data_IF_169057809682
#
_entry.id   IF_169057809682
#
_cell.length_a   1.000
_cell.length_b   1.000
_cell.length_c   1.000
_cell.angle_alpha   90.00
_cell.angle_beta   90.00
_cell.angle_gamma   90.00
#
_symmetry.space_group_name_H-M   'P 1'
#
loop_
_entity.id
_entity.type
_entity.pdbx_description
1 polymer ?
#
# COMPACT_ATOMS: atom_id res chain seq x y z
N UNK A 1 -19.48 -15.32 7.76
CA UNK A 1 -20.52 -13.86 8.38
C UNK A 1 -19.22 -13.05 7.11
N UNK A 2 -19.96 -12.48 5.96
CA UNK A 2 -19.17 -11.60 5.12
C UNK A 2 -18.75 -10.40 5.58
N UNK A 3 -18.01 -10.41 6.68
CA UNK A 3 -18.08 -8.83 7.43
C UNK A 3 -16.53 -7.94 7.56
N UNK A 4 -15.64 -9.19 6.46
CA UNK A 4 -14.44 -8.46 6.19
C UNK A 4 -13.70 -7.82 5.05
N UNK A 5 -13.18 -7.23 4.70
CA UNK A 5 -12.87 -6.82 3.08
C UNK A 5 -11.41 -6.23 2.98
N UNK A 6 -10.79 -6.90 2.78
CA UNK A 6 -8.75 -6.74 2.95
C UNK A 6 -8.68 -6.14 1.14
N UNK A 7 -8.24 -5.08 1.35
CA UNK A 7 -8.23 -4.29 -0.37
C UNK A 7 -6.61 -4.11 0.22
N UNK A 8 -6.05 -4.80 -0.93
CA UNK A 8 -4.63 -4.90 -1.66
C UNK A 8 -4.53 -3.85 -2.81
N UNK A 9 -2.91 -3.62 -3.49
CA UNK A 9 -2.00 -3.82 -4.11
C UNK A 9 -2.13 -4.58 -5.14
N UNK A 10 -2.21 -4.65 -6.52
CA UNK A 10 -2.48 -5.99 -7.00
C UNK A 10 -1.29 -6.01 -7.84
N UNK A 11 0.01 -5.03 -7.58
CA UNK A 11 1.62 -4.27 -9.13
C UNK A 11 2.03 -3.56 -7.82
N UNK A 12 2.61 -2.88 -8.55
CA UNK A 12 3.86 -2.06 -7.59
C UNK A 12 3.21 -1.30 -6.71
N UNK A 13 2.12 -0.87 -6.33
CA UNK A 13 2.06 0.38 -6.02
C UNK A 13 1.01 1.39 -6.88
N UNK A 14 0.63 2.28 -6.19
CA UNK A 14 0.18 3.99 -7.09
C UNK A 14 -1.07 2.91 -8.40
N UNK A 15 -1.65 1.65 -7.66
CA UNK A 15 -2.57 1.21 -8.37
C UNK A 15 -4.25 2.15 -8.28
N UNK A 16 -4.44 3.24 -7.49
CA UNK A 16 -5.68 3.87 -7.13
C UNK A 16 -6.15 3.29 -6.21
N UNK A 17 -5.56 2.52 -5.02
CA UNK A 17 -6.51 2.21 -3.85
C UNK A 17 -6.90 2.82 -2.96
N UNK A 18 -6.91 4.06 -2.61
CA UNK A 18 -7.32 4.84 -2.29
C UNK A 18 -8.87 5.73 -2.58
N UNK A 19 -9.12 5.65 -3.90
CA UNK A 19 -10.34 5.91 -4.09
C UNK A 19 -11.41 4.29 -3.77
N UNK A 20 -10.81 3.57 -3.91
CA UNK A 20 -11.75 2.20 -3.32
C UNK A 20 -11.30 1.74 -2.32
N UNK A 21 -10.90 2.28 -1.22
CA UNK A 21 -10.84 2.00 0.19
C UNK A 21 -11.69 2.87 0.76
N UNK A 22 -11.75 4.50 -0.12
CA UNK A 22 -12.64 5.24 0.33
C UNK A 22 -13.77 5.29 -0.08
N UNK A 23 -14.11 4.38 -1.02
CA UNK A 23 -15.53 4.00 -1.78
C UNK A 23 -15.90 3.09 -0.31
N UNK A 24 -15.36 2.28 0.18
CA UNK A 24 -15.87 1.07 0.93
C UNK A 24 -15.75 1.32 2.51
N UNK A 25 -14.86 2.53 2.39
CA UNK A 25 -14.75 3.01 4.02
C UNK A 25 -16.26 3.44 4.31
N UNK A 26 -17.24 3.73 3.49
CA UNK A 26 -18.19 4.77 3.10
C UNK A 26 -19.24 3.81 3.65
N UNK A 27 -19.26 1.96 3.81
CA UNK A 27 -20.18 1.18 4.31
C UNK A 27 -19.77 0.43 5.59
N UNK A 28 -17.65 0.92 6.05
CA UNK A 28 -17.45 0.16 6.98
C UNK A 28 -17.87 0.81 8.37
N UNK A 29 -17.78 -0.38 9.82
CA UNK A 29 -17.41 0.37 11.16
C UNK A 29 -16.10 0.99 11.03
N UNK A 30 -15.17 -0.16 10.93
CA UNK A 30 -14.27 0.21 10.87
C UNK A 30 -13.07 -0.16 9.94
N UNK A 31 -11.98 1.13 9.86
CA UNK A 31 -11.25 1.21 8.81
C UNK A 31 -9.43 0.73 9.53
N UNK A 32 -8.75 -0.38 9.04
CA UNK A 32 -7.56 -0.63 9.69
C UNK A 32 -6.91 -0.56 8.71
N UNK A 33 -5.54 0.13 8.96
CA UNK A 33 -4.16 0.33 8.45
C UNK A 33 -3.62 -0.91 9.14
N UNK A 34 -2.95 -1.67 8.34
CA UNK A 34 -2.74 -3.35 9.27
C UNK A 34 -0.92 -3.31 8.97
N UNK A 35 -0.11 -2.85 8.12
CA UNK A 35 1.61 -2.90 7.59
C UNK A 35 1.75 -1.15 7.12
N UNK A 36 3.40 -0.99 6.74
CA UNK A 36 3.86 0.03 6.45
C UNK A 36 3.71 1.00 7.46
N UNK A 37 4.39 2.20 6.79
CA UNK A 37 4.13 3.58 7.73
C UNK A 37 3.74 5.01 7.22
N UNK A 38 4.91 6.30 7.24
CA UNK A 38 4.52 7.10 7.12
C UNK A 38 4.83 7.40 5.23
N UNK A 39 5.87 6.13 5.11
CA UNK A 39 6.04 6.37 3.38
C UNK A 39 4.82 5.77 2.66
N UNK A 40 3.86 5.64 2.72
CA UNK A 40 2.94 5.40 2.57
C UNK A 40 1.80 6.71 1.96
N UNK A 41 1.24 6.98 0.78
CA UNK A 41 0.71 8.42 0.83
C UNK A 41 -0.80 7.92 -0.10
N UNK A 42 -1.87 8.25 0.13
CA UNK A 42 -2.96 8.20 -0.82
C UNK A 42 -3.50 9.53 -0.40
N UNK A 43 -4.24 9.97 -1.15
CA UNK A 43 -5.13 11.15 -1.81
C UNK A 43 -6.63 10.53 -1.54
N UNK A 44 -7.56 11.44 -0.56
CA UNK A 44 -8.59 11.45 -0.53
C UNK A 44 -9.44 12.69 -0.86
N UNK A 45 -10.38 13.01 -1.73
CA UNK A 45 -11.66 13.74 -1.81
C UNK A 45 -12.53 14.00 -0.65
N UNK A 46 -12.72 14.96 0.50
CA UNK A 46 -13.60 15.11 0.86
C UNK A 46 -13.99 16.01 0.98
N UNK A 47 -15.52 16.76 0.90
CA UNK A 47 -16.01 18.52 0.77
C UNK A 47 -15.36 18.94 -0.52
N UNK A 48 -15.04 18.52 -1.66
CA UNK A 48 -14.09 19.06 -2.18
C UNK A 48 -12.47 19.83 -2.18
N UNK A 49 -12.07 18.76 -1.10
CA UNK A 49 -10.82 19.43 -0.63
C UNK A 49 -10.03 18.11 -0.61
N UNK A 50 -8.76 17.95 -1.25
CA UNK A 50 -7.76 16.83 -1.34
C UNK A 50 -6.76 17.50 0.28
N UNK A 51 -6.96 16.11 0.49
CA UNK A 51 -6.30 15.65 1.50
C UNK A 51 -4.74 14.08 0.94
N UNK A 52 -3.97 14.64 1.51
CA UNK A 52 -3.04 13.37 1.56
C UNK A 52 -2.69 12.76 2.70
N UNK A 53 -3.13 11.72 3.20
CA UNK A 53 -3.08 10.97 4.15
C UNK A 53 -1.95 10.03 3.99
N UNK A 54 -0.84 9.79 5.49
CA UNK A 54 0.19 9.23 5.01
C UNK A 54 0.63 7.68 6.05
N UNK A 55 -0.48 8.07 7.16
CA UNK A 55 -0.68 6.72 8.27
C UNK A 55 -2.32 6.61 8.95
N UNK A 56 -2.49 7.62 9.17
CA UNK A 56 -4.15 7.62 9.17
C UNK A 56 -4.90 6.81 8.09
N UNK A 57 -5.73 6.37 8.82
CA UNK A 57 -6.89 5.07 7.54
C UNK A 57 -7.58 6.51 7.31
N UNK A 58 -8.39 6.11 5.86
CA UNK A 58 -9.25 6.87 4.98
C UNK A 58 -10.52 7.15 6.24
N UNK A 59 -11.19 6.02 7.27
CA UNK A 59 -12.25 5.81 7.54
C UNK A 59 -12.29 7.64 8.83
N UNK A 60 -10.81 7.95 8.75
CA UNK A 60 -11.08 8.94 9.42
C UNK A 60 -12.04 10.37 9.11
N UNK A 61 -12.23 10.41 8.09
CA UNK A 61 -13.62 11.76 7.58
C UNK A 61 -14.76 11.14 7.96
N UNK A 62 -15.12 9.87 8.87
CA UNK A 62 -16.68 9.40 9.43
C UNK A 62 -16.60 9.86 10.74
N UNK A 63 -17.24 10.22 11.75
CA UNK A 63 -17.23 10.03 12.62
C UNK A 63 -17.78 8.64 13.56
N UNK A 64 -18.46 8.05 12.60
CA UNK A 64 -18.68 6.74 13.04
C UNK A 64 -17.97 5.28 13.20
N UNK A 65 -16.93 5.56 12.34
CA UNK A 65 -16.21 4.82 12.07
C UNK A 65 -14.50 4.66 12.92
N UNK A 66 -15.22 3.20 13.51
CA UNK A 66 -13.89 3.13 14.19
C UNK A 66 -12.13 3.01 13.48
N UNK A 67 -11.49 4.03 13.35
CA UNK A 67 -9.59 4.04 12.60
C UNK A 67 -8.50 3.16 13.81
N UNK A 68 -8.23 2.23 12.93
CA UNK A 68 -7.12 1.51 13.61
C UNK A 68 -5.63 1.53 13.34
N UNK A 69 -4.98 1.89 13.49
CA UNK A 69 -3.33 1.48 13.50
C UNK A 69 -2.64 0.41 14.20
N UNK A 70 -2.86 -0.39 13.30
CA UNK A 70 -2.38 -1.84 13.96
C UNK A 70 -0.90 -2.31 14.17
N UNK A 71 -0.74 -3.01 15.14
CA UNK A 71 0.50 -3.81 15.43
C UNK A 71 1.77 -4.15 13.83
N UNK A 72 1.27 -4.07 12.85
CA UNK A 72 1.93 -4.35 11.82
C UNK A 72 2.75 -2.89 11.11
N UNK A 73 2.33 -2.10 11.67
CA UNK A 73 2.63 -0.52 10.90
C UNK A 73 4.00 -0.34 12.03
N UNK A 74 4.90 0.71 11.65
CA UNK A 74 5.64 1.16 11.80
C UNK A 74 5.38 2.83 11.89
N UNK A 75 5.00 3.25 13.90
CA UNK A 75 4.35 4.65 13.51
C UNK A 75 5.58 5.69 13.56
N UNK A 76 5.66 7.03 13.18
CA UNK A 76 6.45 7.85 13.71
C UNK A 76 5.74 8.78 13.97
N UNK A 77 5.68 8.88 15.55
CA UNK A 77 5.04 10.35 16.42
C UNK A 77 4.66 11.53 15.74
N UNK A 78 6.08 12.08 15.13
CA UNK A 78 6.15 12.94 15.16
C UNK A 78 5.01 13.31 14.12
N UNK A 79 5.40 12.72 12.90
CA UNK A 79 4.66 12.70 11.69
C UNK A 79 2.81 12.19 11.68
N UNK A 80 3.11 11.50 12.83
CA UNK A 80 1.52 11.18 13.07
C UNK A 80 0.74 12.60 13.57
N UNK A 81 1.18 13.13 14.92
CA UNK A 81 0.43 14.67 14.82
C UNK A 81 0.92 15.68 14.32
N UNK A 82 1.34 15.85 13.36
CA UNK A 82 1.33 16.79 12.51
C UNK A 82 0.05 16.33 11.08
N UNK A 83 -0.05 15.00 11.17
CA UNK A 83 -0.46 14.82 10.22
C UNK A 83 -2.34 14.73 10.83
N UNK A 84 -2.41 14.58 11.81
CA UNK A 84 -3.23 15.40 13.00
C UNK A 84 -3.73 16.50 12.89
N UNK A 85 -2.36 17.51 13.29
CA UNK A 85 -2.69 18.74 13.44
C UNK A 85 -3.47 19.60 11.81
N UNK A 86 -2.79 19.05 10.84
CA UNK A 86 -3.80 18.98 9.25
C UNK A 86 -4.78 19.10 9.21
N UNK A 87 -5.28 17.79 9.74
CA UNK A 87 -6.86 17.11 9.71
C UNK A 87 -8.13 18.40 10.81
N UNK A 88 -7.31 18.62 12.01
CA UNK A 88 -7.89 19.90 12.90
C UNK A 88 -7.93 21.41 12.24
N UNK A 89 -6.69 21.45 11.67
CA UNK A 89 -6.51 22.49 11.09
C UNK A 89 -7.88 23.00 9.15
N UNK A 90 -7.97 21.32 9.42
CA UNK A 90 -8.88 21.38 8.11
C UNK A 90 -10.83 21.30 8.46
N UNK A 91 -10.82 21.17 9.88
CA UNK A 91 -12.02 21.19 10.75
C UNK A 91 -12.63 19.30 10.58
N UNK A 92 -11.33 19.04 10.65
CA UNK A 92 -11.96 17.37 10.86
C UNK A 92 -11.56 16.91 12.91
N UNK A 93 -12.21 17.23 13.49
CA UNK A 93 -11.58 16.75 14.57
C UNK A 93 -12.63 15.90 15.50
N UNK A 94 -13.61 15.07 14.95
CA UNK A 94 -14.69 14.12 15.60
C UNK A 94 -14.04 12.88 14.80
N UNK A 95 -13.73 12.02 15.58
CA UNK A 95 -13.07 10.86 15.15
C UNK A 95 -12.59 9.82 16.15
N UNK A 96 -12.66 8.66 15.80
CA UNK A 96 -12.07 8.05 16.78
C UNK A 96 -10.60 6.79 15.92
N UNK A 97 -10.12 7.12 16.55
CA UNK A 97 -8.47 6.97 16.10
C UNK A 97 -7.70 5.98 17.18
N UNK A 98 -7.48 4.38 17.29
CA UNK A 98 -6.83 3.62 18.14
C UNK A 98 -5.25 3.38 17.53
N UNK A 99 -4.54 3.62 18.39
CA UNK A 99 -3.09 2.85 18.02
C UNK A 99 -2.63 1.61 18.66
N UNK A 100 -2.16 0.56 17.78
CA UNK A 100 -1.31 -0.38 18.76
C UNK A 100 -0.56 0.16 19.81
N UNK A 101 -0.42 -0.64 21.06
CA UNK A 101 0.62 -0.13 22.12
C UNK A 101 1.82 -1.71 21.48
N UNK A 102 1.32 -1.78 20.34
CA UNK A 102 2.43 -3.23 20.28
C UNK A 102 3.52 -2.72 18.49
N UNK A 103 2.60 -1.38 17.90
CA UNK A 103 3.57 -1.03 16.76
C UNK A 103 4.82 -0.76 17.30
N UNK A 104 5.68 -0.54 16.11
CA UNK A 104 6.79 -0.11 16.57
C UNK A 104 7.12 1.25 15.90
N UNK A 105 7.88 1.80 17.00
CA UNK A 105 7.93 3.25 17.05
C UNK A 105 9.09 3.19 15.73
N UNK A 106 9.17 4.68 14.94
CA UNK A 106 10.24 4.85 14.15
C UNK A 106 10.82 6.41 15.00
N UNK A 107 11.81 6.13 15.38
CA UNK A 107 12.69 6.94 16.03
C UNK A 107 13.88 7.45 15.16
N UNK A 108 13.96 8.74 15.49
CA UNK A 108 15.27 9.92 14.68
C UNK A 108 15.99 8.79 14.24
N UNK A 109 17.05 7.99 14.86
CA UNK A 109 17.99 7.71 14.22
C UNK A 109 17.51 6.45 13.20
N UNK A 110 16.88 5.97 12.75
CA UNK A 110 16.13 5.22 11.87
C UNK A 110 16.00 5.98 10.35
N UNK A 111 15.56 7.18 10.36
CA UNK A 111 15.70 7.96 9.10
C UNK A 111 17.19 8.72 9.09
N UNK A 112 18.09 9.01 9.45
CA UNK A 112 19.71 8.71 9.79
C UNK A 112 20.10 8.11 8.88
N UNK A 113 19.74 6.35 9.46
CA UNK A 113 20.54 5.33 8.88
C UNK A 113 19.85 5.13 7.67
N UNK A 114 18.42 5.02 7.38
CA UNK A 114 18.01 5.28 6.10
C UNK A 114 18.56 5.75 4.87
N UNK A 115 19.04 7.23 4.91
CA UNK A 115 19.46 7.89 4.47
C UNK A 115 21.02 7.26 3.70
N UNK A 116 21.48 7.08 5.18
CA UNK A 116 23.14 6.75 5.16
C UNK A 116 23.43 5.48 4.42
N UNK A 117 22.46 4.36 4.37
CA UNK A 117 22.27 2.99 4.06
C UNK A 117 21.85 3.14 2.44
N UNK A 118 20.80 4.58 2.27
CA UNK A 118 20.76 4.48 1.14
C UNK A 118 22.14 5.19 -0.29
N UNK A 119 22.73 5.62 0.59
CA UNK A 119 24.10 6.93 0.04
C UNK A 119 24.76 5.63 -0.18
N UNK A 120 25.18 4.71 0.41
CA UNK A 120 26.30 3.68 0.58
C UNK A 120 25.72 2.68 -0.29
N UNK A 121 24.89 2.57 -1.11
CA UNK A 121 24.39 1.93 -2.37
C UNK A 121 25.19 2.19 -3.90
N UNK A 122 25.66 3.90 -3.33
CA UNK A 122 25.91 4.27 -4.56
C UNK A 122 25.04 4.12 -5.93
N UNK A 123 25.42 3.70 -7.69
CA UNK A 123 24.57 3.30 -8.27
C UNK A 123 23.36 2.15 -8.32
N UNK A 124 23.46 1.34 -7.24
CA UNK A 124 22.59 0.50 -6.82
C UNK A 124 21.02 0.61 -5.57
N UNK A 125 21.00 1.91 -6.15
CA UNK A 125 19.79 2.65 -5.22
C UNK A 125 18.49 1.88 -5.36
N UNK A 126 18.18 1.51 -4.18
CA UNK A 126 16.71 0.86 -4.20
C UNK A 126 15.43 1.73 -4.20
N UNK A 127 15.73 3.33 -3.64
CA UNK A 127 14.99 4.17 -4.41
C UNK A 127 13.76 4.84 -2.76
N UNK A 128 14.50 4.75 -1.30
CA UNK A 128 13.44 4.32 -0.32
C UNK A 128 12.69 5.91 -0.18
N UNK A 129 12.12 6.59 0.71
CA UNK A 129 11.42 7.32 0.79
C UNK A 129 12.63 8.06 2.06
N UNK A 130 13.67 7.68 2.81
CA UNK A 130 14.58 8.09 3.62
C UNK A 130 13.50 8.67 4.85
N UNK A 131 12.19 7.81 5.39
CA UNK A 131 11.76 8.03 6.72
C UNK A 131 11.56 6.90 7.27
N UNK A 132 12.60 6.32 7.55
CA UNK A 132 12.88 5.71 8.43
C UNK A 132 12.51 4.09 8.78
N UNK A 133 11.30 3.66 7.87
CA UNK A 133 10.55 2.42 7.58
C UNK A 133 11.39 0.89 7.40
N UNK A 134 12.61 0.88 6.71
CA UNK A 134 13.27 0.37 6.67
C UNK A 134 13.78 -0.36 8.02
N UNK A 135 14.73 0.66 8.67
CA UNK A 135 15.55 0.54 9.75
C UNK A 135 14.68 0.07 11.02
N UNK A 136 13.31 0.92 10.64
CA UNK A 136 12.12 0.46 12.09
C UNK A 136 11.55 -0.98 12.03
N UNK A 137 11.72 -1.70 10.79
CA UNK A 137 11.50 -2.64 10.67
C UNK A 137 12.81 -3.82 11.59
N UNK A 138 13.54 -3.43 10.60
CA UNK A 138 15.01 -4.30 11.07
C UNK A 138 14.92 -4.26 12.43
N UNK A 139 14.88 -3.12 13.30
CA UNK A 139 14.80 -3.19 15.15
C UNK A 139 13.62 -4.03 15.44
N UNK A 140 12.76 -4.25 15.31
CA UNK A 140 10.92 -4.99 15.18
C UNK A 140 12.02 -6.26 15.03
N UNK A 141 12.20 -6.95 13.86
CA UNK A 141 12.93 -8.39 13.69
C UNK A 141 13.93 -8.64 14.73
N UNK A 142 15.10 -7.52 15.08
CA UNK A 142 16.00 -7.54 15.72
C UNK A 142 15.62 -7.73 17.51
N UNK A 143 14.58 -7.56 17.73
CA UNK A 143 14.05 -7.42 18.99
C UNK A 143 14.81 -6.16 19.68
N UNK A 144 15.53 -5.16 18.82
CA UNK A 144 15.95 -3.43 19.83
C UNK A 144 15.39 -2.70 19.49
N UNK A 145 13.99 -2.83 18.64
CA UNK A 145 12.99 -1.86 18.47
C UNK A 145 12.08 -1.45 19.36
N UNK A 146 11.60 0.12 19.93
CA UNK A 146 10.75 0.95 20.72
C UNK A 146 9.48 0.46 20.22
N UNK A 147 8.21 0.44 21.21
CA UNK A 147 6.65 0.06 20.70
C UNK A 147 6.42 1.62 21.22
N UNK A 148 5.17 1.57 20.54
CA UNK A 148 4.73 3.04 21.09
C UNK A 148 3.86 2.93 22.48
N UNK A 149 3.50 1.75 22.73
CA UNK A 149 3.05 1.08 24.26
C UNK A 149 4.10 1.53 25.88
N UNK A 150 5.56 1.43 24.76
CA UNK A 150 7.00 1.25 25.65
C UNK A 150 6.94 3.47 26.13
N UNK A 151 6.26 3.83 25.00
CA UNK A 151 6.60 5.68 25.41
C UNK A 151 5.61 5.88 26.57
N UNK A 152 4.35 4.81 27.20
CA UNK A 152 3.81 5.44 27.94
C UNK A 152 4.49 5.04 29.42
N UNK A 153 4.88 3.97 29.31
CA UNK A 153 5.83 3.94 30.60
C UNK A 153 7.72 4.25 30.52
N UNK A 154 7.56 5.70 31.85
CA UNK A 154 8.59 6.16 31.80
C UNK A 154 9.96 6.09 31.79
N UNK A 155 9.97 4.37 32.67
CA UNK A 155 11.00 3.90 33.31
C UNK A 155 11.57 3.17 32.87
N UNK A 156 10.78 1.92 32.11
CA UNK A 156 10.91 1.22 30.63
C UNK A 156 11.25 1.90 29.34
N UNK A 157 10.49 2.56 28.90
CA UNK A 157 11.18 3.33 27.55
C UNK A 157 12.17 3.95 28.01
N UNK A 158 13.00 4.50 29.44
CA UNK A 158 14.21 4.69 29.58
C UNK A 158 15.13 3.49 29.33
N UNK A 159 14.79 2.84 30.25
CA UNK A 159 15.67 1.36 29.25
C UNK A 159 16.01 1.38 28.32
N UNK A 160 15.13 0.78 27.92
CA UNK A 160 14.73 0.48 26.39
C UNK A 160 15.45 1.16 25.51
N UNK A 161 15.25 2.67 25.12
CA UNK A 161 16.15 3.74 24.63
C UNK A 161 17.74 3.86 24.73
N UNK A 162 18.39 3.57 26.28
CA UNK A 162 19.52 3.25 26.47
C UNK A 162 20.40 2.52 25.64
N UNK A 163 19.26 1.26 25.69
CA UNK A 163 19.96 -0.16 24.97
C UNK A 163 19.73 0.05 23.15
N UNK A 164 19.08 0.27 23.03
CA UNK A 164 18.95 0.90 21.60
C UNK A 164 19.93 2.09 21.21
N UNK A 165 20.31 3.34 21.93
CA UNK A 165 20.99 4.32 21.41
C UNK A 165 22.36 3.42 21.52
N UNK A 166 23.23 2.56 22.71
CA UNK A 166 23.98 2.12 22.48
C UNK A 166 24.37 1.16 21.80
N UNK A 167 23.93 0.67 20.85
CA UNK A 167 23.85 -0.23 19.05
C UNK A 167 24.13 0.76 18.15
N UNK A 168 23.00 1.94 18.26
CA UNK A 168 22.33 2.84 16.93
C UNK A 168 23.50 3.78 16.71
N UNK A 169 24.28 4.28 17.69
CA UNK A 169 25.36 5.31 18.09
C UNK A 169 26.39 4.52 17.73
N UNK A 170 26.82 3.46 17.83
CA UNK A 170 27.42 2.80 17.04
C UNK A 170 27.42 2.60 15.68
N UNK A 171 26.45 2.22 15.20
CA UNK A 171 25.93 2.56 13.88
C UNK A 171 26.05 3.62 13.19
N UNK A 172 26.17 4.66 13.48
CA UNK A 172 25.85 5.87 13.42
C UNK A 172 26.74 6.36 13.08
N UNK A 173 28.06 6.30 14.07
CA UNK A 173 29.37 6.31 14.18
C UNK A 173 29.87 6.20 13.44
N UNK A 174 30.50 4.62 13.02
CA UNK A 174 30.77 4.21 11.84
C UNK A 174 30.55 4.70 10.59
N UNK A 175 29.59 5.19 10.38
CA UNK A 175 28.40 5.76 8.72
C UNK A 175 29.60 6.84 9.22
N UNK A 176 29.91 7.79 10.15
CA UNK A 176 30.86 8.75 9.78
C UNK A 176 30.00 10.10 10.39
N UNK A 177 28.68 9.71 11.17
CA UNK A 177 27.64 10.40 11.62
C UNK A 177 27.60 10.65 12.96
N UNK A 178 26.80 11.53 13.74
CA UNK A 178 26.63 12.18 14.83
C UNK A 178 25.82 11.26 15.76
N UNK A 179 26.27 10.88 16.74
CA UNK A 179 25.39 10.29 17.67
C UNK A 179 23.92 10.57 18.12
N UNK A 180 23.02 10.23 18.19
CA UNK A 180 22.21 10.55 19.13
C UNK A 180 22.31 10.60 20.31
N UNK A 181 21.77 11.91 21.02
CA UNK A 181 21.50 11.96 22.51
C UNK A 181 20.57 11.95 23.07
N UNK A 182 20.91 11.40 24.32
CA UNK A 182 19.86 10.16 24.75
C UNK A 182 18.37 10.98 25.97
N UNK A 183 18.92 12.25 26.23
CA UNK A 183 18.60 13.26 26.76
C UNK A 183 17.22 14.01 26.36
N UNK A 184 17.74 14.33 24.75
CA UNK A 184 16.97 15.16 23.71
C UNK A 184 15.61 13.67 23.31
N UNK A 185 15.87 12.72 23.15
CA UNK A 185 15.36 12.00 22.47
C UNK A 185 14.05 11.63 23.71
N UNK A 186 14.67 11.19 24.57
CA UNK A 186 14.07 10.93 26.02
C UNK A 186 12.83 12.15 25.91
N UNK A 187 13.11 13.01 26.85
CA UNK A 187 12.01 13.77 26.57
C UNK A 187 11.06 14.18 25.66
N UNK A 188 11.63 14.60 23.88
CA UNK A 188 10.92 14.40 23.00
C UNK A 188 9.95 13.42 23.07
N UNK A 189 10.05 12.12 22.71
CA UNK A 189 9.24 11.06 22.48
C UNK A 189 8.59 10.53 24.41
N UNK A 190 8.60 10.81 25.03
CA UNK A 190 7.75 11.39 26.55
C UNK A 190 6.60 11.42 26.17
N UNK A 191 7.02 13.07 25.67
CA UNK A 191 5.65 14.14 25.63
C UNK A 191 5.22 13.61 24.53
N UNK A 192 5.32 12.70 23.22
CA UNK A 192 4.78 12.87 21.97
C UNK A 192 3.87 11.07 22.82
N UNK A 193 4.42 10.20 23.54
CA UNK A 193 3.89 9.59 24.09
C UNK A 193 2.38 9.88 25.17
N UNK A 194 3.00 10.83 25.90
CA UNK A 194 1.57 11.19 26.64
C UNK A 194 0.88 12.44 25.60
N UNK A 195 0.88 12.69 24.94
CA UNK A 195 -0.10 13.21 23.83
C UNK A 195 -1.11 12.08 22.67
N UNK A 196 -0.44 11.02 22.64
CA UNK A 196 -0.96 10.01 21.91
C UNK A 196 -1.63 9.04 23.17
N UNK A 197 -0.90 9.10 24.11
CA UNK A 197 -1.77 8.54 25.45
C UNK A 197 -3.27 7.45 25.54
N UNK A 198 -4.01 8.89 24.38
CA UNK A 198 -5.50 8.22 24.49
C UNK A 198 -6.27 7.76 23.64
N UNK A 199 -5.55 7.44 22.41
CA UNK A 199 -4.85 6.65 21.51
C UNK A 199 -4.63 5.07 21.72
N UNK A 200 -3.62 4.96 22.09
CA UNK A 200 -2.68 4.15 22.56
C UNK A 200 -3.45 2.63 23.14
N UNK A 201 -3.94 1.98 22.58
CA UNK A 201 -4.65 0.71 23.39
C UNK A 201 -3.96 -0.73 22.40
N UNK A 202 -4.49 -1.70 23.43
CA UNK A 202 -4.38 -3.42 22.72
C UNK A 202 -5.46 -3.09 21.51
N UNK A 203 -5.22 -2.97 20.17
CA UNK A 203 -5.66 -3.20 19.34
C UNK A 203 -6.15 -4.71 18.97
N UNK A 204 -5.33 -5.68 19.38
CA UNK A 204 -5.95 -6.84 18.87
C UNK A 204 -7.50 -7.62 19.65
N UNK A 205 -7.20 -6.63 20.74
CA UNK A 205 -8.50 -7.31 21.78
C UNK A 205 -9.44 -6.56 21.18
N UNK A 206 -9.51 -4.88 20.82
CA UNK A 206 -10.18 -4.78 20.17
C UNK A 206 -11.01 -4.53 18.82
N UNK A 207 -9.70 -5.62 17.86
CA UNK A 207 -10.73 -5.67 16.71
C UNK A 207 -11.10 -6.89 16.80
N UNK A 208 -10.66 -8.01 17.52
CA UNK A 208 -11.46 -9.30 17.77
C UNK A 208 -12.69 -9.31 17.87
N UNK A 209 -12.89 -8.21 19.10
CA UNK A 209 -14.19 -7.59 19.61
C UNK A 209 -15.40 -7.36 18.68
N UNK A 210 -14.67 -6.13 17.75
CA UNK A 210 -15.51 -5.63 16.61
C UNK A 210 -15.84 -6.68 16.11
N UNK A 211 -15.17 -7.55 15.32
CA UNK A 211 -15.31 -8.72 14.21
C UNK A 211 -16.54 -9.65 15.10
N UNK A 212 -16.13 -10.13 16.11
CA UNK A 212 -17.37 -10.72 17.09
C UNK A 212 -18.92 -9.99 17.25
N UNK A 213 -18.48 -8.99 17.27
CA UNK A 213 -19.95 -8.06 17.35
C UNK A 213 -20.35 -8.28 15.59
N UNK A 214 -20.08 -8.34 14.47
CA UNK A 214 -20.08 -8.53 13.46
C UNK A 214 -20.54 -7.12 12.90
N UNK A 215 -19.31 -6.87 13.18
CA UNK A 215 -18.33 -5.14 12.79
C UNK A 215 -18.20 -5.54 11.36
N UNK A 216 -18.86 -4.92 10.37
CA UNK A 216 -18.14 -4.48 8.73
C UNK A 216 -16.56 -3.97 9.30
N UNK A 217 -15.29 -4.74 8.77
CA UNK A 217 -13.94 -3.94 9.02
C UNK A 217 -13.38 -4.25 7.37
N UNK A 218 -13.63 -2.81 7.33
CA UNK A 218 -11.97 -2.53 6.12
C UNK A 218 -10.58 -2.63 6.42
N UNK A 219 -9.64 -3.77 6.14
CA UNK A 219 -8.59 -3.63 5.69
C UNK A 219 -7.76 -2.68 4.38
N UNK A 220 -6.95 -2.18 4.98
CA UNK A 220 -6.42 -0.74 3.87
C UNK A 220 -4.66 -1.18 3.88
N UNK A 221 -4.55 -1.63 2.70
CA UNK A 221 -3.40 -2.51 2.54
C UNK A 221 -2.38 -0.46 1.99
N UNK A 222 -1.26 -1.08 1.83
CA UNK A 222 -0.03 0.13 1.51
C UNK A 222 0.11 -0.56 0.80
N UNK A 223 0.85 0.38 -0.43
CA UNK A 223 2.15 -0.10 -1.42
C UNK A 223 1.40 -1.42 -2.61
N UNK A 224 2.09 -1.84 -2.72
CA UNK A 224 1.52 -3.31 -4.14
C UNK A 224 2.21 -4.62 -3.61
N UNK A 225 1.60 -5.27 -3.68
CA UNK A 225 1.93 -6.86 -3.21
C UNK A 225 3.39 -7.45 -3.95
N UNK A 226 3.40 -6.93 -4.93
CA UNK A 226 4.89 -7.27 -5.87
C UNK A 226 6.21 -6.20 -4.88
N UNK A 227 6.00 -4.89 -4.12
CA UNK A 227 6.58 -4.71 -3.29
C UNK A 227 6.80 -5.40 -1.92
N UNK A 228 6.17 -6.65 -1.91
CA UNK A 228 5.98 -7.55 -0.74
C UNK A 228 7.70 -8.31 -0.51
N UNK A 229 8.15 -7.56 0.76
CA UNK A 229 9.45 -8.19 1.39
C UNK A 229 9.62 -9.77 1.21
N UNK A 230 8.69 -10.65 1.15
CA UNK A 230 8.76 -11.41 1.01
C UNK A 230 8.37 -12.44 -0.15
N UNK A 231 7.76 -12.33 -1.02
CA UNK A 231 7.01 -12.28 -2.42
C UNK A 231 7.13 -11.44 -3.50
N UNK A 232 7.59 -10.28 -3.04
CA UNK A 232 7.84 -9.25 -4.44
C UNK A 232 8.88 -9.27 -5.15
N UNK A 233 9.45 -8.48 -5.64
CA UNK A 233 10.77 -8.62 -6.61
C UNK A 233 11.86 -7.97 -5.64
N UNK A 234 12.31 -8.70 -4.45
CA UNK A 234 13.26 -8.54 -3.84
C UNK A 234 14.79 -8.51 -4.64
N UNK A 235 15.60 -7.11 -4.21
CA UNK A 235 15.91 -6.20 -2.99
C UNK A 235 14.79 -5.06 -3.56
N UNK A 236 13.80 -5.00 -4.56
CA UNK A 236 13.17 -4.14 -4.91
C UNK A 236 12.05 -3.69 -3.93
N UNK A 237 11.81 -3.61 -3.19
CA UNK A 237 10.55 -3.71 -2.35
C UNK A 237 10.79 -2.74 -1.08
N UNK A 238 9.38 -3.18 -0.52
CA UNK A 238 9.45 -2.10 0.45
C UNK A 238 9.58 -3.07 2.04
N UNK A 239 10.23 -2.88 3.40
CA UNK A 239 10.06 -3.80 4.43
C UNK A 239 8.93 -4.17 5.19
N UNK A 240 7.94 -4.04 4.46
CA UNK A 240 6.50 -4.54 4.62
C UNK A 240 6.38 -5.49 3.98
N UNK A 241 5.39 -6.33 4.35
CA UNK A 241 3.93 -7.45 3.90
C UNK A 241 2.91 -6.75 2.75
N UNK A 242 2.54 -6.21 1.77
CA UNK A 242 1.31 -6.02 1.65
C UNK A 242 0.08 -6.92 1.08
N UNK A 243 0.69 -7.70 1.54
CA UNK A 243 -0.06 -9.18 1.11
C UNK A 243 -1.65 -8.97 2.11
N UNK A 244 -2.77 -9.59 1.60
CA UNK A 244 -3.59 -10.06 2.75
C UNK A 244 -3.34 -10.92 3.40
N UNK A 245 -2.65 -12.18 3.22
CA UNK A 245 -1.73 -13.00 4.20
C UNK A 245 -1.40 -12.49 5.39
N UNK A 246 -0.58 -11.43 4.98
CA UNK A 246 0.09 -10.27 6.48
C UNK A 246 -1.09 -9.94 7.26
N UNK A 247 -2.61 -9.94 6.95
CA UNK A 247 -3.36 -9.58 8.02
C UNK A 247 -3.49 -9.26 9.37
N UNK A 248 -3.94 -11.38 9.52
CA UNK A 248 -4.00 -11.89 10.79
C UNK A 248 -2.36 -11.34 11.91
N UNK A 249 -1.24 -11.86 11.25
CA UNK A 249 -0.09 -11.11 12.16
C UNK A 249 -0.13 -9.82 12.57
N UNK A 250 -0.10 -9.30 11.34
CA UNK A 250 -0.03 -7.77 11.56
C UNK A 250 -1.32 -6.95 12.60
N UNK A 251 -2.33 -7.57 12.80
CA UNK A 251 -3.42 -7.01 13.37
C UNK A 251 -3.77 -7.95 15.09
N UNK A 252 -3.30 -9.17 14.65
CA UNK A 252 -3.70 -10.20 15.64
C UNK A 252 -4.82 -10.72 15.63
N UNK A 253 -5.91 -10.74 14.09
CA UNK A 253 -7.14 -11.05 14.01
C UNK A 253 -6.63 -12.70 13.59
N UNK A 254 -7.73 -13.63 14.48
CA UNK A 254 -7.54 -14.59 13.83
C UNK A 254 -7.98 -14.89 12.54
N UNK A 255 -7.09 -15.89 11.56
CA UNK A 255 -7.17 -15.99 10.34
C UNK A 255 -8.66 -15.98 9.41
N UNK A 256 -9.29 -17.43 10.12
CA UNK A 256 -10.85 -17.09 9.51
C UNK A 256 -11.54 -15.80 9.81
N UNK A 257 -11.03 -15.16 9.96
CA UNK A 257 -11.90 -13.73 10.06
C UNK A 257 -11.89 -12.45 8.97
N UNK A 258 -10.56 -13.53 7.70
CA UNK A 258 -10.42 -12.68 6.57
C UNK A 258 -11.45 -13.23 5.30
N UNK A 259 -12.39 -12.92 5.47
CA UNK A 259 -13.67 -13.36 4.30
C UNK A 259 -13.28 -12.99 2.86
N UNK A 260 -13.06 -12.08 2.75
CA UNK A 260 -12.81 -10.92 1.35
C UNK A 260 -11.77 -10.20 0.83
N UNK A 261 -10.87 -10.69 0.07
CA UNK A 261 -9.78 -10.27 -0.19
C UNK A 261 -10.03 -9.49 -1.87
N UNK A 262 -9.58 -8.14 -2.15
CA UNK A 262 -10.29 -7.13 -3.19
C UNK A 262 -8.91 -6.71 -3.73
N UNK A 263 -7.99 -7.70 -5.31
CA UNK A 263 -6.70 -6.43 -5.80
C UNK A 263 -7.14 -5.41 -6.44
N UNK A 264 -6.80 -4.63 -6.33
CA UNK A 264 -6.91 -3.41 -6.80
C UNK A 264 -5.58 -3.30 -7.83
N UNK A 265 -5.97 -3.18 -9.41
CA UNK A 265 -5.51 -3.02 -10.48
C UNK A 265 -5.30 -2.34 -11.73
N UNK A 266 -4.67 -1.63 -12.15
CA UNK A 266 -4.77 -0.89 -13.07
C UNK A 266 -4.70 -1.59 -14.38
N UNK A 267 -6.12 -0.59 -15.33
CA UNK A 267 -5.94 -1.27 -16.79
C UNK A 267 -4.65 -1.92 -17.65
N UNK A 268 -3.68 -1.34 -16.97
CA UNK A 268 -2.16 -1.45 -17.84
C UNK A 268 -1.32 -1.51 -16.28
N UNK A 269 0.24 -1.41 -16.46
CA UNK A 269 1.07 -1.43 -15.25
C UNK A 269 1.96 -0.10 -15.00
N UNK A 270 2.46 0.20 -14.03
CA UNK A 270 3.29 1.32 -13.58
C UNK A 270 4.22 0.73 -12.70
N UNK A 271 5.56 1.18 -12.74
CA UNK A 271 6.11 0.92 -12.03
C UNK A 271 7.28 2.04 -11.29
N UNK A 272 7.01 2.25 -9.93
CA UNK A 272 7.80 3.58 -9.13
C UNK A 272 9.50 3.06 -9.07
N UNK A 273 10.32 3.40 -9.20
CA UNK A 273 11.99 3.33 -8.79
C UNK A 273 12.90 1.94 -9.91
N UNK A 274 13.64 1.17 -9.11
CA UNK A 274 14.54 0.31 -10.17
C UNK A 274 13.63 -1.25 -10.21
N UNK A 275 14.52 -1.88 -10.92
CA UNK A 275 14.04 -3.80 -10.56
C UNK A 275 13.52 -3.89 -11.72
N UNK A 276 13.05 -5.34 -12.44
CA UNK A 276 12.31 -5.85 -13.33
C UNK A 276 11.30 -5.42 -13.66
N UNK A 277 10.88 -4.76 -14.74
CA UNK A 277 9.16 -4.88 -15.08
C UNK A 277 8.89 -5.55 -16.80
N UNK A 278 9.05 -6.72 -16.59
CA UNK A 278 8.11 -7.65 -17.63
C UNK A 278 7.87 -6.58 -18.83
N UNK A 279 6.58 -6.57 -18.81
CA UNK A 279 6.10 -5.73 -19.59
C UNK A 279 5.91 -3.93 -20.14
N UNK A 280 6.89 -3.97 -19.75
CA UNK A 280 7.77 -1.83 -19.75
C UNK A 280 7.50 -1.89 -21.20
N UNK A 281 7.03 -0.81 -21.38
CA UNK A 281 6.89 -0.08 -23.19
C UNK A 281 8.09 1.01 -23.27
N UNK A 282 8.22 1.37 -24.14
CA UNK A 282 9.18 2.52 -24.56
C UNK A 282 9.04 3.14 -25.68
N UNK A 283 7.91 2.92 -26.14
CA UNK A 283 7.45 3.26 -27.26
C UNK A 283 6.45 4.79 -27.07
N UNK A 284 5.81 4.68 -28.46
CA UNK A 284 4.23 6.08 -28.42
C UNK A 284 3.70 5.85 -27.52
N UNK A 285 3.28 3.90 -27.32
CA UNK A 285 2.24 3.61 -25.81
C UNK A 285 2.29 3.99 -24.94
N UNK A 286 3.57 3.65 -24.39
CA UNK A 286 4.18 4.19 -23.26
C UNK A 286 3.72 5.48 -23.42
N UNK A 287 4.15 6.91 -23.69
CA UNK A 287 4.22 7.83 -23.71
C UNK A 287 2.76 8.47 -23.34
N UNK A 288 1.67 7.87 -24.25
CA UNK A 288 0.02 8.29 -24.72
C UNK A 288 -0.35 7.52 -23.28
N UNK A 289 -0.13 6.34 -22.20
CA UNK A 289 -0.68 6.06 -21.05
C UNK A 289 -0.07 6.96 -20.42
N UNK A 290 1.25 7.08 -20.22
CA UNK A 290 1.64 8.15 -19.22
C UNK A 290 0.77 9.35 -19.28
N UNK A 291 0.68 10.37 -20.10
CA UNK A 291 -0.25 11.71 -20.20
C UNK A 291 -1.38 11.35 -19.61
N UNK A 292 -2.37 10.05 -20.44
CA UNK A 292 -3.69 10.38 -20.16
C UNK A 292 -3.85 9.78 -18.86
N UNK A 293 -3.19 9.02 -17.94
CA UNK A 293 -3.14 8.42 -17.04
C UNK A 293 -2.54 9.36 -15.94
N UNK A 294 -1.81 10.69 -16.01
CA UNK A 294 -1.08 11.28 -15.52
C UNK A 294 0.10 11.02 -14.39
N UNK A 295 0.83 9.84 -15.44
CA UNK A 295 1.58 8.90 -14.38
C UNK A 295 2.82 9.14 -14.35
N UNK A 296 2.73 10.24 -13.27
CA UNK A 296 4.29 11.50 -12.97
C UNK A 296 4.02 11.33 -11.09
N UNK A 297 5.32 10.98 -10.22
CA UNK A 297 5.32 10.99 -9.18
C UNK A 297 4.97 12.21 -8.18
N UNK A 298 3.65 12.16 -7.35
CA UNK A 298 3.58 13.60 -7.00
C UNK A 298 4.37 14.14 -6.41
N UNK A 299 5.65 13.88 -5.68
CA UNK A 299 6.30 14.42 -5.13
C UNK A 299 7.73 15.15 -6.29
N UNK A 300 7.92 14.46 -6.80
CA UNK A 300 8.99 14.16 -7.56
C UNK A 300 8.84 15.29 -9.13
N UNK A 301 7.50 15.01 -9.80
CA UNK A 301 6.91 15.23 -10.71
C UNK A 301 7.60 13.91 -11.76
N UNK A 302 8.65 12.69 -11.32
CA UNK A 302 9.08 12.31 -12.54
C UNK A 302 7.80 10.95 -13.40
N UNK A 303 8.11 11.28 -14.14
CA UNK A 303 7.90 10.16 -14.88
C UNK A 303 7.64 8.71 -14.80
N UNK A 304 6.64 8.02 -14.19
CA UNK A 304 6.60 6.41 -14.08
C UNK A 304 6.62 5.70 -15.26
N UNK A 305 7.50 4.40 -15.34
CA UNK A 305 7.33 3.83 -16.12
C UNK A 305 6.13 2.88 -16.37
N UNK A 306 5.79 2.26 -17.66
CA UNK A 306 4.58 2.42 -17.87
C UNK A 306 4.62 0.68 -18.51
N UNK A 307 3.55 0.10 -18.59
CA UNK A 307 3.86 -1.13 -19.16
C UNK A 307 2.47 -1.95 -19.46
N UNK A 308 2.54 -2.94 -20.21
CA UNK A 308 1.03 -3.64 -20.54
C UNK A 308 0.52 -4.49 -19.19
N UNK A 309 -0.97 -4.70 -18.97
CA UNK A 309 -1.55 -5.61 -18.05
C UNK A 309 -0.56 -6.54 -18.10
N UNK A 310 -0.29 -7.02 -16.91
CA UNK A 310 0.75 -8.20 -16.35
C UNK A 310 -0.28 -9.56 -15.50
N UNK A 311 -0.87 -10.31 -16.48
CA UNK A 311 -2.22 -11.43 -15.71
C UNK A 311 -1.00 -12.79 -14.62
N UNK A 312 0.28 -12.78 -15.31
CA UNK A 312 1.27 -13.46 -14.45
C UNK A 312 1.36 -12.79 -13.40
N UNK A 313 1.57 -11.57 -12.64
CA UNK A 313 1.66 -10.82 -11.61
C UNK A 313 0.44 -10.91 -11.07
N UNK A 314 -0.55 -10.54 -11.34
CA UNK A 314 -2.22 -10.87 -11.41
C UNK A 314 -2.69 -12.61 -10.81
N UNK A 315 -1.93 -12.87 -11.22
CA UNK A 315 -2.40 -14.58 -10.61
C UNK A 315 -0.83 -15.42 -9.64
N UNK A 316 -0.10 -13.74 -9.42
CA UNK A 316 0.68 -14.34 -8.60
C UNK A 316 0.64 -13.65 -7.13
N UNK A 317 -0.08 -12.76 -7.45
CA UNK A 317 -0.81 -12.04 -6.52
C UNK A 317 -2.11 -12.61 -6.16
N UNK A 318 -2.65 -13.14 -6.81
CA UNK A 318 -4.06 -13.84 -6.31
C UNK A 318 -3.69 -15.09 -5.47
N UNK A 319 -2.81 -16.03 -5.80
CA UNK A 319 -2.28 -16.92 -5.04
C UNK A 319 -1.66 -16.71 -3.72
N UNK A 320 -1.17 -15.74 -3.47
CA UNK A 320 -0.20 -15.59 -2.22
C UNK A 320 -1.58 -14.49 -1.75
N UNK A 321 -2.25 -13.47 -1.59
CA UNK A 321 -2.79 -12.87 -1.01
C UNK A 321 -4.65 -13.71 -1.13
N UNK A 322 -4.95 -14.54 -1.50
CA UNK A 322 -6.00 -15.06 -2.18
C UNK A 322 -7.46 -14.20 -2.66
N UNK A 323 -7.18 -13.64 -3.16
CA UNK A 323 -7.60 -12.74 -4.10
C UNK A 323 -9.45 -13.38 -4.05
N UNK A 324 -10.47 -12.87 -3.98
CA UNK A 324 -11.72 -13.33 -4.35
C UNK A 324 -11.96 -12.23 -5.38
N UNK A 325 -11.64 -11.22 -5.52
CA UNK A 325 -11.95 -10.01 -6.36
C UNK A 325 -10.93 -9.04 -6.75
N UNK A 326 -11.03 -8.49 -8.06
CA UNK A 326 -10.36 -7.05 -8.64
C UNK A 326 -11.26 -5.99 -8.92
N UNK A 327 -10.55 -5.26 -8.71
CA UNK A 327 -10.84 -3.76 -8.88
C UNK A 327 -9.89 -2.98 -10.06
N UNK A 328 -10.69 -2.60 -11.50
CA UNK A 328 -9.51 -2.75 -12.60
C UNK A 328 -9.57 -0.55 -12.53
N UNK A 329 -8.18 -0.07 -12.40
CA UNK A 329 -8.81 1.20 -12.50
C UNK A 329 -8.40 1.76 -13.39
N UNK A 330 -8.05 3.21 -13.60
CA UNK A 330 -7.97 3.45 -14.57
C UNK A 330 -7.92 3.21 -16.46
N UNK A 331 -9.47 2.69 -16.28
CA UNK A 331 -10.07 1.84 -17.33
C UNK A 331 -9.87 3.13 -18.99
N UNK A 332 -10.23 4.22 -18.41
CA UNK A 332 -10.33 5.18 -19.46
C UNK A 332 -9.30 5.80 -20.04
N UNK A 333 -8.18 5.21 -19.84
CA UNK A 333 -7.06 5.83 -19.88
C UNK A 333 -6.31 4.85 -21.04
N UNK A 334 -6.90 3.82 -21.23
CA UNK A 334 -6.74 2.86 -22.52
C UNK A 334 -8.21 3.08 -23.66
N UNK A 335 -8.94 4.42 -23.47
CA UNK A 335 -9.95 4.71 -24.76
C UNK A 335 -8.49 5.01 -26.01
N UNK A 336 -8.82 4.89 -27.02
CA UNK A 336 -8.41 5.74 -28.23
C UNK A 336 -7.19 5.11 -28.32
N UNK A 337 -6.92 3.58 -28.28
CA UNK A 337 -6.15 3.21 -28.53
C UNK A 337 -6.61 1.70 -29.45
N UNK A 338 -6.06 1.68 -30.47
CA UNK A 338 -6.44 1.02 -31.06
C UNK A 338 -6.54 -0.74 -31.12
N UNK A 339 -5.10 -0.73 -30.63
CA UNK A 339 -4.89 -1.93 -30.39
C UNK A 339 -4.02 -2.30 -28.76
N UNK A 340 -4.44 -3.43 -27.99
CA UNK A 340 -4.44 -2.91 -26.39
C UNK A 340 -3.47 -4.32 -26.32
N UNK A 341 -2.31 -4.67 -25.35
CA UNK A 341 -2.19 -6.00 -24.89
C UNK A 341 -2.37 -6.29 -23.47
N UNK A 342 -2.83 -7.78 -23.63
CA UNK A 342 -2.33 -8.06 -22.21
C UNK A 342 -1.54 -9.54 -21.86
N UNK A 343 -0.39 -9.45 -21.05
CA UNK A 343 0.48 -10.28 -20.73
C UNK A 343 0.02 -11.61 -20.23
N UNK A 344 0.26 -12.62 -21.01
CA UNK A 344 -0.31 -13.64 -20.42
C UNK A 344 0.05 -15.19 -20.14
N UNK A 345 1.76 -14.91 -20.32
CA UNK A 345 2.91 -15.77 -20.38
C UNK A 345 4.31 -15.32 -20.07
N UNK A 346 5.03 -15.91 -19.97
CA UNK A 346 6.66 -15.33 -19.72
C UNK A 346 7.45 -16.71 -20.50
N UNK A 347 8.53 -16.21 -21.57
CA UNK A 347 9.23 -17.33 -22.13
C UNK A 347 10.41 -16.98 -20.95
N UNK A 348 11.07 -17.95 -19.71
CA UNK A 348 12.86 -18.05 -19.16
C UNK A 348 13.89 -19.18 -20.32
N UNK A 349 14.65 -18.25 -20.65
CA UNK A 349 15.55 -19.27 -21.43
C UNK A 349 14.97 -20.10 -22.26
N UNK A 350 13.49 -19.44 -23.49
CA UNK A 350 13.19 -20.40 -24.36
C UNK A 350 12.16 -21.08 -23.73
N UNK A 351 11.69 -21.42 -22.66
CA UNK A 351 11.07 -22.28 -22.01
C UNK A 351 9.49 -21.08 -21.37
N UNK A 352 8.88 -21.63 -21.78
CA UNK A 352 7.87 -21.55 -21.47
C UNK A 352 7.46 -21.34 -20.08
N UNK A 353 6.88 -20.25 -19.03
CA UNK A 353 6.43 -20.24 -17.39
C UNK A 353 4.98 -19.28 -17.28
N UNK A 354 3.97 -20.03 -16.03
CA UNK A 354 2.98 -18.96 -16.04
C UNK A 354 3.20 -18.41 -14.36
N UNK A 355 4.51 -18.00 -14.46
CA UNK A 355 4.52 -17.90 -13.09
C UNK A 355 5.69 -17.00 -12.81
N UNK A 356 5.56 -16.10 -11.63
CA UNK A 356 6.83 -14.89 -11.52
C UNK A 356 7.85 -15.82 -10.65
N UNK A 357 9.03 -15.54 -11.37
CA UNK A 357 10.18 -16.26 -11.03
C UNK A 357 10.97 -15.66 -9.45
N UNK A 358 11.40 -16.22 -8.77
CA UNK A 358 12.12 -15.86 -7.62
C UNK A 358 13.10 -14.95 -7.26
N UNK A 359 13.57 -14.74 -8.32
CA UNK A 359 14.93 -14.24 -8.51
C UNK A 359 15.17 -13.67 -9.46
N UNK A 360 15.69 -11.96 -9.05
CA UNK A 360 15.79 -10.93 -9.91
C UNK A 360 16.47 -11.43 -11.35
N UNK A 361 17.40 -12.25 -11.15
CA UNK A 361 18.26 -12.53 -12.53
C UNK A 361 17.88 -13.44 -12.88
N UNK A 362 16.79 -14.18 -13.15
CA UNK A 362 15.68 -14.93 -14.01
C UNK A 362 14.51 -14.31 -14.10
N UNK A 363 14.07 -13.14 -13.49
CA UNK A 363 12.98 -12.31 -13.72
C UNK A 363 13.31 -11.34 -14.76
N UNK A 364 14.73 -10.46 -14.59
CA UNK A 364 15.61 -9.90 -16.19
C UNK A 364 15.79 -10.78 -16.90
N UNK A 365 15.49 -11.67 -17.49
CA UNK A 365 15.62 -12.53 -18.71
C UNK A 365 14.77 -12.44 -19.23
N UNK A 366 13.12 -12.54 -18.46
CA UNK A 366 11.96 -12.61 -19.02
C UNK A 366 11.93 -12.25 -20.29
N UNK A 367 10.93 -13.16 -21.27
CA UNK A 367 10.23 -12.36 -22.40
C UNK A 367 8.78 -12.40 -22.55
N UNK A 368 8.01 -11.08 -22.45
CA UNK A 368 6.91 -11.40 -21.87
C UNK A 368 5.43 -11.95 -23.28
N UNK A 369 4.89 -12.44 -23.17
CA UNK A 369 4.06 -13.38 -23.81
C UNK A 369 2.95 -12.60 -24.11
N UNK A 370 2.22 -12.27 -25.17
CA UNK A 370 1.08 -11.32 -25.11
C UNK A 370 0.31 -11.73 -26.20
N UNK A 371 -1.29 -11.85 -25.60
CA UNK A 371 -2.79 -11.42 -26.49
C UNK A 371 -2.76 -10.26 -26.53
N UNK A 372 -3.63 -9.86 -28.08
CA UNK A 372 -3.92 -8.65 -28.63
C UNK A 372 -5.06 -8.72 -28.94
N UNK A 373 -5.82 -7.26 -27.97
CA UNK A 373 -7.33 -7.30 -28.17
C UNK A 373 -7.27 -5.90 -28.84
N UNK A 374 -8.69 -5.71 -29.54
CA UNK A 374 -9.20 -5.37 -30.53
C UNK A 374 -9.35 -3.63 -28.87
N UNK A 375 -9.00 -2.46 -29.33
CA UNK A 375 -9.56 -1.51 -28.31
C UNK A 375 -10.83 -0.76 -28.69
N UNK A 376 -10.58 0.18 -28.07
CA UNK A 376 -12.09 1.44 -28.28
C UNK A 376 -12.05 2.76 -28.31
N UNK A 377 -12.68 3.51 -28.99
CA UNK A 377 -12.31 5.18 -28.85
C UNK A 377 -13.27 6.01 -28.49
N UNK A 378 -14.07 5.30 -27.92
CA UNK A 378 -15.19 5.85 -27.18
C UNK A 378 -14.90 6.53 -25.81
N UNK A 379 -15.28 7.44 -24.95
CA UNK A 379 -15.32 8.22 -24.08
C UNK A 379 -16.00 7.37 -23.04
N UNK A 380 -15.58 6.72 -22.37
CA UNK A 380 -16.61 5.93 -20.92
C UNK A 380 -15.82 6.40 -20.09
N UNK A 381 -15.97 7.72 -19.54
CA UNK A 381 -15.90 8.31 -18.11
C UNK A 381 -17.10 8.89 -17.49
N UNK A 382 -18.35 8.74 -18.49
CA UNK A 382 -19.56 9.28 -18.45
C UNK A 382 -20.37 7.98 -17.66
N UNK A 383 -19.71 6.59 -18.02
CA UNK A 383 -20.54 5.42 -18.03
C UNK A 383 -21.00 4.83 -16.30
N UNK A 384 -21.93 4.59 -16.20
CA UNK A 384 -21.84 4.11 -14.97
C UNK A 384 -22.73 2.61 -15.04
N UNK A 385 -23.00 2.42 -16.23
CA UNK A 385 -23.33 0.74 -15.74
C UNK A 385 -22.63 0.31 -16.58
N UNK A 386 -22.09 -1.19 -16.55
CA UNK A 386 -21.41 -2.30 -17.08
C UNK A 386 -21.92 -2.43 -18.75
N UNK A 387 -23.31 -3.02 -18.12
CA UNK A 387 -23.94 -3.15 -19.84
C UNK A 387 -23.89 -1.74 -21.07
N UNK A 388 -23.44 -0.95 -20.31
CA UNK A 388 -23.39 0.37 -21.25
C UNK A 388 -21.66 0.69 -21.91
N UNK A 389 -20.80 -0.11 -21.40
CA UNK A 389 -19.36 0.02 -21.67
C UNK A 389 -19.21 -0.79 -23.28
N UNK A 390 -18.36 0.18 -24.15
CA UNK A 390 -17.96 -0.70 -25.70
C UNK A 390 -17.85 -2.15 -25.76
N UNK A 391 -18.38 -2.93 -26.70
CA UNK A 391 -18.01 -4.01 -26.59
C UNK A 391 -16.74 -4.74 -26.31
N UNK A 392 -15.63 -3.91 -26.68
CA UNK A 392 -14.36 -4.08 -26.89
C UNK A 392 -14.00 -4.06 -25.16
N UNK A 393 -14.15 -2.89 -24.62
CA UNK A 393 -14.40 -2.64 -23.63
C UNK A 393 -14.22 -3.70 -22.83
N UNK A 394 -15.79 -4.50 -22.55
CA UNK A 394 -16.49 -5.82 -22.16
C UNK A 394 -15.82 -6.84 -22.15
N UNK A 395 -14.88 -7.10 -23.66
CA UNK A 395 -14.07 -8.36 -23.97
C UNK A 395 -12.42 -8.13 -23.16
N UNK A 396 -12.25 -7.13 -22.71
CA UNK A 396 -11.07 -6.75 -22.32
C UNK A 396 -11.19 -7.67 -20.77
N UNK A 397 -12.41 -6.49 -20.03
CA UNK A 397 -12.56 -7.27 -18.62
C UNK A 397 -12.80 -8.80 -18.73
N UNK A 398 -14.05 -8.92 -19.39
CA UNK A 398 -13.77 -10.85 -19.58
C UNK A 398 -12.80 -11.68 -19.62
N UNK A 399 -11.78 -11.12 -20.69
CA UNK A 399 -10.54 -11.65 -20.85
C UNK A 399 -9.41 -11.74 -19.69
N UNK A 400 -9.82 -10.26 -18.98
CA UNK A 400 -8.60 -10.59 -17.25
C UNK A 400 -9.55 -11.60 -16.29
N UNK A 401 -11.11 -11.11 -16.06
CA UNK A 401 -11.58 -12.66 -15.75
C UNK A 401 -11.07 -13.93 -15.75
N UNK A 402 -11.33 -14.28 -17.24
CA UNK A 402 -10.66 -15.50 -17.60
C UNK A 402 -9.21 -15.86 -17.66
N UNK A 403 -8.62 -15.15 -17.74
CA UNK A 403 -6.88 -15.09 -17.40
C UNK A 403 -6.51 -15.06 -15.74
N UNK A 404 -6.81 -14.66 -15.04
CA UNK A 404 -6.62 -14.44 -13.59
C UNK A 404 -8.02 -15.16 -12.70
N UNK A 405 -8.80 -16.19 -13.23
CA UNK A 405 -9.67 -16.54 -13.06
C UNK A 405 -10.46 -15.62 -11.61
N UNK A 406 -10.57 -14.73 -11.65
CA UNK A 406 -10.81 -13.80 -10.50
C UNK A 406 -11.79 -12.79 -11.08
N UNK A 407 -12.75 -12.91 -10.49
CA UNK A 407 -14.19 -11.67 -10.81
C UNK A 407 -13.66 -10.25 -10.47
N UNK A 408 -13.95 -9.33 -11.96
CA UNK A 408 -13.71 -8.33 -11.79
C UNK A 408 -14.93 -7.55 -11.04
N UNK A 409 -15.37 -6.96 -9.72
CA UNK A 409 -16.68 -6.60 -8.84
C UNK A 409 -16.13 -5.11 -9.17
N UNK A 410 -15.07 -4.43 -9.39
CA UNK A 410 -15.35 -2.83 -9.75
C UNK A 410 -14.65 -2.17 -10.72
N UNK A 411 -15.03 -1.76 -12.00
CA UNK A 411 -14.06 -0.64 -12.93
C UNK A 411 -14.69 0.68 -12.30
N UNK A 412 -13.58 1.34 -12.33
CA UNK A 412 -12.85 2.55 -12.00
C UNK A 412 -12.74 3.03 -13.66
N UNK A 413 -13.67 3.90 -14.24
CA UNK A 413 -13.31 4.97 -15.47
C UNK A 413 -13.19 6.20 -15.41
N UNK A 414 -12.90 6.61 -14.26
CA UNK A 414 -12.15 8.39 -14.42
C UNK A 414 -11.67 8.69 -12.72
N UNK A 415 -11.12 9.73 -12.38
CA UNK A 415 -10.83 10.24 -11.25
C UNK A 415 -11.41 9.87 -9.91
N UNK A 416 -13.44 10.91 -10.53
CA UNK A 416 -14.08 11.29 -9.54
C UNK A 416 -14.53 9.93 -8.64
N UNK A 417 -15.23 9.71 -7.60
CA UNK A 417 -15.53 8.52 -6.67
C UNK A 417 -17.34 7.95 -7.60
N UNK A 418 -17.76 9.13 -8.36
CA UNK A 418 -19.03 8.38 -9.26
C UNK A 418 -18.21 8.04 -10.26
N UNK A 419 -17.26 7.89 -11.00
CA UNK A 419 -16.82 7.15 -12.35
C UNK A 419 -16.31 6.23 -11.78
N UNK A 420 -17.13 5.57 -10.66
CA UNK A 420 -16.90 3.60 -10.71
C UNK A 420 -18.27 2.60 -10.83
N UNK A 421 -17.91 1.88 -11.82
CA UNK A 421 -18.85 1.02 -12.07
C UNK A 421 -19.24 -0.29 -11.27
N UNK A 422 -19.86 -0.39 -10.16
CA UNK A 422 -19.70 -1.40 -9.14
C UNK A 422 -20.73 -2.76 -10.08
N UNK A 423 -19.91 -3.71 -10.24
CA UNK A 423 -20.72 -4.81 -10.67
C UNK A 423 -21.10 -6.07 -9.88
N UNK A 424 -20.80 -5.87 -8.56
CA UNK A 424 -20.67 -6.80 -7.38
C UNK A 424 -20.79 -5.43 -6.07
N UNK A 425 -21.86 -5.82 -5.07
CA UNK A 425 -21.64 -5.76 -4.02
C UNK A 425 -20.71 -6.37 -2.96
N UNK A 426 -20.03 -6.10 -2.31
CA UNK A 426 -19.06 -7.14 -1.65
C UNK A 426 -19.10 -6.70 0.53
N UNK A 427 -19.87 -5.20 0.22
CA UNK A 427 -19.53 -5.26 1.85
C UNK A 427 -20.85 -4.52 2.42
#
# INVERSE_FOLDING_TARGET
>A
MNNTLVVVGAQWGDEGKGKITDFYAGGADVVVRHQGGNNAGHTIVFDGKKFALQSIPSGVFNPHIINVMANGMVINPVSLLEELDRLHKAGITDYKLFISDRAACVMPYHAMLDGAYEALKGGRQIGTTKKGIGPAYTDKYSRVGIRMGDLLDKEYFAERLKDALAQKNLELQALGMEPCDFDTIYEQYLALGEQLRPMICDTSVLLNSLVEEGKKVLFEGAQGVMLCIDHGTYPFVTSSSPTAASVPVNTGLAPRYVDNVMGVAKAYTTRVGEGPFPTELFDERAEYIRERGHEYGTVTGRPRRVGWLDTVVLNHVRRISGLNYLSLMLFDVLSGLDKIRICTGYKLDGKQIDYVPSTISQLERVEAEYIELDGWSEDITSIKSYDDLPANAKAYIAKVEELTRTEVAVVSVGPDREQTIIRKNIF
#
